data_IF_507238044619
#
_entry.id   IF_507238044619
#
_cell.length_a   1.000
_cell.length_b   1.000
_cell.length_c   1.000
_cell.angle_alpha   90.00
_cell.angle_beta   90.00
_cell.angle_gamma   90.00
#
_symmetry.space_group_name_H-M   'P 1'
#
loop_
_entity.id
_entity.type
_entity.pdbx_description
1 polymer ?
#
# COMPACT_ATOMS: atom_id res chain seq x y z
N UNK A 1 -25.58 10.72 -8.10
CA UNK A 1 -24.89 10.87 -7.25
C UNK A 1 -25.16 11.31 -5.93
N UNK A 2 -24.31 10.50 -4.69
CA UNK A 2 -25.32 10.53 -2.98
C UNK A 2 -24.24 11.22 -2.57
N UNK A 3 -24.25 11.85 -1.14
CA UNK A 3 -23.74 12.68 -0.35
C UNK A 3 -23.73 12.54 1.04
N UNK A 4 -22.99 12.39 1.81
CA UNK A 4 -23.62 11.89 3.33
C UNK A 4 -22.02 12.74 3.76
N UNK A 5 -22.52 12.89 5.36
CA UNK A 5 -21.80 13.45 6.21
C UNK A 5 -22.18 13.39 7.83
N UNK A 6 -21.17 12.73 8.23
CA UNK A 6 -21.06 12.12 9.58
C UNK A 6 -20.11 12.98 10.47
N UNK A 7 -20.13 12.96 11.43
CA UNK A 7 -19.65 13.23 12.93
C UNK A 7 -19.02 12.08 12.68
N UNK A 8 -16.96 12.35 13.24
CA UNK A 8 -16.56 10.95 13.45
C UNK A 8 -14.98 11.24 13.77
N UNK A 9 -15.00 11.16 15.16
CA UNK A 9 -13.71 11.37 16.05
C UNK A 9 -12.94 10.21 15.67
N UNK A 10 -11.56 10.33 16.13
CA UNK A 10 -10.72 9.52 15.85
C UNK A 10 -11.17 8.54 17.58
N UNK A 11 -10.87 7.27 16.79
CA UNK A 11 -10.05 6.66 16.20
C UNK A 11 -11.46 6.39 14.82
N UNK A 12 -10.87 6.38 13.74
CA UNK A 12 -12.19 6.44 12.70
C UNK A 12 -11.61 5.53 11.63
N UNK A 13 -11.81 4.41 10.91
CA UNK A 13 -12.00 3.38 9.82
C UNK A 13 -12.70 3.59 8.87
N UNK A 14 -12.13 4.47 7.77
CA UNK A 14 -13.08 4.31 5.90
C UNK A 14 -12.74 2.97 5.39
N UNK A 15 -14.11 2.38 5.30
CA UNK A 15 -13.97 0.82 4.65
C UNK A 15 -14.85 1.23 3.78
N UNK A 16 -13.95 0.97 2.53
CA UNK A 16 -14.79 1.28 0.57
C UNK A 16 -14.56 -0.44 0.32
N UNK A 17 -15.69 -0.75 -0.55
CA UNK A 17 -15.97 -1.78 -1.11
C UNK A 17 -16.72 -1.94 -2.19
N UNK A 18 -15.95 -1.08 -3.61
CA UNK A 18 -16.73 -1.33 -4.83
C UNK A 18 -16.15 -1.94 -5.79
N UNK A 19 -16.68 -2.79 -6.57
CA UNK A 19 -16.04 -3.85 -7.70
C UNK A 19 -15.45 -2.61 -8.95
N UNK A 20 -15.35 -1.79 -9.71
CA UNK A 20 -14.98 -1.24 -10.19
C UNK A 20 -14.90 0.65 -10.00
N UNK A 21 -14.39 1.27 -10.68
CA UNK A 21 -14.05 2.64 -10.63
C UNK A 21 -13.33 3.41 -10.14
N UNK A 22 -13.62 4.64 -9.65
CA UNK A 22 -12.20 5.62 -8.83
C UNK A 22 -12.32 5.64 -7.27
N UNK A 23 -11.22 5.90 -6.65
CA UNK A 23 -11.66 5.81 -4.95
C UNK A 23 -10.33 6.97 -4.74
N UNK A 24 -11.10 8.03 -4.46
CA UNK A 24 -10.27 9.33 -4.21
C UNK A 24 -10.43 9.26 -2.40
N UNK A 25 -9.43 9.21 -2.09
CA UNK A 25 -9.45 9.57 -0.33
C UNK A 25 -8.53 10.79 0.07
N UNK A 26 -9.23 11.86 0.79
CA UNK A 26 -8.33 13.11 1.67
C UNK A 26 -8.51 13.02 2.89
N UNK A 27 -7.34 13.41 3.52
CA UNK A 27 -7.78 13.62 4.59
C UNK A 27 -7.34 14.92 4.84
N UNK A 28 -7.98 15.45 6.03
CA UNK A 28 -8.63 17.19 6.28
C UNK A 28 -8.73 16.84 7.78
N UNK A 29 -8.28 18.69 8.34
CA UNK A 29 -8.18 18.56 9.60
C UNK A 29 -9.91 19.04 10.03
N UNK A 30 -10.24 18.11 10.98
CA UNK A 30 -11.60 17.99 11.79
C UNK A 30 -12.01 16.68 12.33
N UNK A 31 -13.50 16.70 12.58
CA UNK A 31 -13.96 15.46 13.13
C UNK A 31 -14.69 15.26 12.29
N UNK A 32 -15.49 15.50 11.24
CA UNK A 32 -16.33 15.02 10.08
C UNK A 32 -15.91 14.06 8.98
N UNK A 33 -16.66 13.16 8.63
CA UNK A 33 -16.75 12.43 7.30
C UNK A 33 -17.45 12.84 6.12
N UNK A 34 -16.71 13.43 4.77
CA UNK A 34 -18.00 13.55 4.28
C UNK A 34 -17.57 12.63 2.96
N UNK A 35 -18.49 12.33 2.36
CA UNK A 35 -18.78 10.76 0.98
C UNK A 35 -19.29 11.47 -0.34
N UNK A 36 -18.78 11.23 -0.88
CA UNK A 36 -19.42 11.96 -2.32
C UNK A 36 -19.31 9.93 -2.90
N UNK A 37 -20.44 9.56 -3.49
CA UNK A 37 -20.70 8.61 -4.37
C UNK A 37 -21.29 9.09 -5.71
N UNK A 38 -20.57 8.82 -6.84
CA UNK A 38 -21.01 8.80 -7.94
C UNK A 38 -20.74 7.64 -8.82
N UNK A 39 -21.69 7.47 -10.26
CA UNK A 39 -21.95 6.75 -11.06
C UNK A 39 -23.50 6.56 -11.64
N UNK A 40 -23.08 5.62 -12.72
CA UNK A 40 -24.86 5.30 -13.22
C UNK A 40 -26.00 4.98 -11.85
N UNK A 41 -27.28 5.48 -12.62
CA UNK A 41 -28.27 5.38 -11.54
C UNK A 41 -28.43 3.81 -11.00
N UNK A 42 -28.49 3.17 -11.80
CA UNK A 42 -28.79 1.94 -11.04
C UNK A 42 -27.51 1.03 -10.25
N UNK A 43 -26.46 1.53 -10.36
CA UNK A 43 -25.52 1.38 -9.53
C UNK A 43 -25.51 1.77 -8.37
N UNK A 44 -25.74 3.22 -8.50
CA UNK A 44 -26.21 3.99 -7.34
C UNK A 44 -26.95 3.53 -5.84
N UNK A 45 -28.57 3.61 -6.74
CA UNK A 45 -29.46 1.86 -5.75
C UNK A 45 -28.87 1.02 -5.29
N UNK A 46 -27.66 0.56 -5.39
CA UNK A 46 -27.35 -0.48 -5.04
C UNK A 46 -26.17 -0.37 -3.50
N UNK A 47 -25.75 1.04 -3.78
CA UNK A 47 -25.21 1.96 -3.17
C UNK A 47 -25.39 1.54 -1.41
N UNK A 48 -24.68 1.50 -0.81
CA UNK A 48 -24.94 0.94 1.19
C UNK A 48 -23.61 2.44 1.95
N UNK A 49 -23.77 3.09 2.12
CA UNK A 49 -23.32 3.49 3.79
C UNK A 49 -23.79 3.70 4.45
N UNK A 50 -22.83 3.36 5.48
CA UNK A 50 -22.94 2.87 7.05
C UNK A 50 -22.32 3.57 8.01
N UNK A 51 -22.78 4.28 9.03
CA UNK A 51 -21.87 4.63 9.92
C UNK A 51 -22.40 3.73 11.31
N UNK A 52 -21.00 3.43 12.01
CA UNK A 52 -21.54 2.49 12.54
C UNK A 52 -20.13 2.37 13.84
N UNK A 53 -20.35 3.60 14.82
CA UNK A 53 -19.48 4.04 16.10
C UNK A 53 -17.89 4.37 14.84
N UNK A 54 -16.88 3.55 15.29
CA UNK A 54 -16.09 4.88 14.53
C UNK A 54 -15.36 3.72 13.48
N UNK A 55 -16.51 3.31 12.71
CA UNK A 55 -16.22 2.63 10.95
C UNK A 55 -17.26 3.56 9.83
N UNK A 56 -17.02 4.12 9.28
CA UNK A 56 -18.01 4.06 7.49
C UNK A 56 -17.44 3.28 6.84
N UNK A 57 -18.93 2.81 6.12
CA UNK A 57 -18.69 1.45 5.48
C UNK A 57 -19.04 2.07 3.85
N UNK A 58 -18.28 2.04 2.80
CA UNK A 58 -19.27 2.33 1.28
C UNK A 58 -19.02 1.27 0.95
N UNK A 59 -20.37 0.02 0.46
CA UNK A 59 -20.20 -1.15 -0.02
C UNK A 59 -21.27 -1.10 -0.72
N UNK A 60 -21.55 -2.13 -1.94
CA UNK A 60 -22.60 -2.60 -2.51
C UNK A 60 -23.14 -3.58 -1.73
N UNK A 61 -25.25 -3.17 -1.94
CA UNK A 61 -25.92 -4.21 -0.95
C UNK A 61 -25.50 -5.40 -2.09
N UNK A 62 -24.85 -6.61 -1.62
CA UNK A 62 -25.15 -7.79 -1.55
C UNK A 62 -26.51 -8.22 -1.53
N UNK A 63 -27.38 -9.58 -2.21
CA UNK A 63 -28.38 -9.72 -2.51
C UNK A 63 -28.16 -11.21 -1.36
N UNK A 64 -27.23 -11.79 -1.50
CA UNK A 64 -26.96 -13.27 -0.93
C UNK A 64 -25.76 -13.28 0.91
N UNK A 65 -26.90 -13.12 1.45
CA UNK A 65 -26.02 -13.38 2.76
C UNK A 65 -25.00 -14.78 2.86
N UNK A 66 -24.40 -14.42 2.62
CA UNK A 66 -23.15 -15.68 2.34
C UNK A 66 -21.66 -15.21 1.89
N UNK A 67 -20.86 -15.03 3.25
CA UNK A 67 -19.41 -15.13 3.17
C UNK A 67 -18.95 -14.39 2.10
N UNK A 68 -17.63 -13.50 2.30
CA UNK A 68 -17.23 -12.76 0.81
C UNK A 68 -17.06 -13.88 0.30
N UNK A 69 -17.36 -14.34 -0.71
CA UNK A 69 -17.10 -15.02 -2.01
C UNK A 69 -17.03 -14.25 -3.06
N UNK A 70 -16.06 -13.39 -3.83
CA UNK A 70 -15.82 -12.97 -5.36
C UNK A 70 -17.03 -13.81 -5.89
N UNK A 71 -17.93 -13.90 -6.27
CA UNK A 71 -18.70 -14.58 -7.39
C UNK A 71 -18.20 -13.93 -8.66
N UNK A 72 -17.56 -14.34 -9.76
CA UNK A 72 -16.96 -13.91 -10.82
C UNK A 72 -18.22 -14.19 -11.42
N UNK A 73 -19.32 -14.50 -11.50
CA UNK A 73 -19.93 -14.33 -12.12
C UNK A 73 -21.60 -13.34 -12.31
N UNK A 74 -21.15 -12.56 -11.21
CA UNK A 74 -21.95 -11.24 -10.92
C UNK A 74 -22.02 -9.97 -11.55
N UNK A 75 -20.52 -9.97 -11.71
CA UNK A 75 -20.07 -8.85 -13.28
C UNK A 75 -20.15 -8.06 -14.28
N UNK A 76 -21.57 -8.36 -14.42
CA UNK A 76 -22.60 -7.80 -15.58
C UNK A 76 -23.19 -6.65 -15.28
N UNK A 77 -22.79 -5.94 -14.09
CA UNK A 77 -22.50 -4.90 -14.08
C UNK A 77 -22.82 -3.64 -15.89
N UNK A 78 -23.04 -2.87 -16.03
CA UNK A 78 -22.51 -2.43 -17.78
C UNK A 78 -21.67 -1.34 -17.36
N UNK A 79 -20.94 -0.72 -18.59
CA UNK A 79 -19.61 -0.11 -18.81
C UNK A 79 -19.07 1.06 -17.90
N UNK A 80 -19.84 1.30 -16.43
CA UNK A 80 -20.01 2.34 -15.39
C UNK A 80 -19.15 1.83 -14.36
N UNK A 81 -18.03 2.98 -13.81
CA UNK A 81 -17.61 2.40 -12.85
C UNK A 81 -18.17 3.87 -11.62
N UNK A 82 -17.88 3.29 -10.31
CA UNK A 82 -18.40 4.23 -9.39
C UNK A 82 -17.33 4.81 -9.03
N UNK A 83 -17.39 6.03 -8.84
CA UNK A 83 -16.53 7.07 -8.13
C UNK A 83 -17.04 7.67 -6.90
N UNK A 84 -15.97 7.18 -5.69
CA UNK A 84 -16.06 7.21 -4.64
C UNK A 84 -15.06 8.26 -3.97
N UNK A 85 -15.70 9.84 -3.78
CA UNK A 85 -14.28 10.52 -3.10
C UNK A 85 -15.00 10.88 -1.26
N UNK A 86 -13.96 10.78 -0.71
CA UNK A 86 -13.98 10.74 0.37
C UNK A 86 -13.23 11.91 1.09
N UNK A 87 -13.83 12.26 2.49
CA UNK A 87 -12.95 13.81 2.66
C UNK A 87 -12.95 12.92 4.33
N UNK A 88 -12.26 12.54 5.19
CA UNK A 88 -11.60 12.39 6.56
C UNK A 88 -10.76 12.52 7.43
N UNK A 89 -10.85 12.96 8.33
CA UNK A 89 -10.04 13.14 9.46
C UNK A 89 -8.42 12.60 9.48
N UNK A 90 -7.45 13.79 9.38
CA UNK A 90 -6.15 13.31 9.87
C UNK A 90 -5.91 11.92 10.73
N UNK A 91 -5.32 10.83 10.62
CA UNK A 91 -5.09 9.61 11.58
C UNK A 91 -6.32 8.62 11.28
N UNK A 92 -7.07 8.66 10.07
CA UNK A 92 -7.76 7.85 9.71
C UNK A 92 -7.80 6.47 9.05
N UNK A 93 -7.77 5.16 9.64
CA UNK A 93 -7.51 4.38 9.05
C UNK A 93 -8.33 4.05 7.40
N UNK A 94 -7.60 3.88 6.76
CA UNK A 94 -8.29 3.24 5.71
C UNK A 94 -8.26 1.79 4.50
N UNK A 95 -9.37 0.89 4.55
CA UNK A 95 -9.42 -0.37 4.38
C UNK A 95 -10.05 -0.21 2.49
N UNK A 96 -9.53 -0.47 1.85
CA UNK A 96 -9.92 -0.76 0.50
C UNK A 96 -10.00 -2.32 -0.24
N UNK A 97 -11.17 -2.26 -0.75
CA UNK A 97 -11.71 -3.96 -1.03
C UNK A 97 -12.19 -3.74 -2.98
N UNK A 98 -11.58 -3.63 -3.50
CA UNK A 98 -11.89 -3.75 -5.26
C UNK A 98 -11.59 -4.95 -6.30
N UNK A 99 -12.10 -4.52 -7.17
CA UNK A 99 -11.64 -6.27 -8.57
C UNK A 99 -11.14 -5.26 -9.17
N UNK A 100 -10.88 -3.76 -9.56
CA UNK A 100 -10.88 -3.01 -10.84
C UNK A 100 -11.43 -1.48 -10.59
N UNK A 101 -10.47 -0.73 -9.64
CA UNK A 101 -10.69 0.59 -9.00
C UNK A 101 -8.93 1.11 -9.11
N UNK A 102 -8.95 2.30 -9.84
CA UNK A 102 -7.91 3.02 -9.06
C UNK A 102 -7.88 3.76 -7.87
N UNK A 103 -7.28 4.00 -7.12
CA UNK A 103 -6.93 4.09 -5.32
C UNK A 103 -5.61 5.24 -5.07
N UNK A 104 -6.17 6.57 -5.08
CA UNK A 104 -5.41 7.89 -5.02
C UNK A 104 -5.93 7.93 -3.32
N UNK A 105 -4.92 7.91 -2.37
CA UNK A 105 -5.28 8.47 -1.11
C UNK A 105 -4.27 9.61 -0.87
N UNK A 106 -4.94 10.45 -0.46
CA UNK A 106 -3.91 11.96 0.11
C UNK A 106 -3.81 12.46 1.47
N UNK A 107 -3.07 12.61 2.09
CA UNK A 107 -2.58 13.19 3.54
C UNK A 107 -1.99 12.30 4.30
N UNK A 108 -2.70 12.66 5.75
CA UNK A 108 -2.03 11.31 6.82
C UNK A 108 -3.09 10.64 7.24
N UNK A 109 -2.43 9.52 7.41
CA UNK A 109 -3.50 7.91 7.53
C UNK A 109 -2.69 7.36 9.23
N UNK A 110 -3.32 6.73 9.79
CA UNK A 110 -3.08 5.83 10.66
C UNK A 110 -2.84 4.63 10.15
N UNK A 111 -3.03 4.16 9.34
CA UNK A 111 -3.03 2.94 8.65
C UNK A 111 -3.74 2.40 7.49
N UNK A 112 -3.11 1.58 6.25
CA UNK A 112 -3.71 1.60 5.26
C UNK A 112 -3.73 -0.31 4.96
N UNK A 113 -5.14 -0.40 4.75
CA UNK A 113 -5.33 -1.64 3.84
C UNK A 113 -6.04 -1.77 2.76
N UNK A 114 -5.29 -2.50 1.44
CA UNK A 114 -5.79 -2.65 -0.02
C UNK A 114 -5.66 -4.04 -0.51
N UNK A 115 -6.77 -4.40 -0.71
CA UNK A 115 -6.89 -5.54 -1.79
C UNK A 115 -7.40 -5.37 -2.71
N UNK A 116 -7.08 -5.10 -4.24
CA UNK A 116 -7.29 -5.17 -5.28
C UNK A 116 -6.94 -6.75 -6.45
N UNK A 117 -7.46 -6.90 -7.50
CA UNK A 117 -7.41 -7.47 -8.15
C UNK A 117 -6.69 -6.44 -9.45
N UNK A 118 -7.15 -5.74 -9.88
CA UNK A 118 -6.39 -4.67 -10.52
C UNK A 118 -6.57 -3.03 -10.58
N UNK A 119 -6.09 -2.29 -11.14
CA UNK A 119 -6.27 -0.82 -10.38
C UNK A 119 -4.89 -0.29 -9.77
N UNK A 120 -4.55 0.75 -10.36
CA UNK A 120 -3.07 1.40 -9.25
C UNK A 120 -3.80 1.98 -7.44
N UNK A 121 -2.98 1.81 -7.21
CA UNK A 121 -2.75 1.85 -5.53
C UNK A 121 -1.47 3.71 -5.45
N UNK A 122 -1.83 4.71 -5.13
CA UNK A 122 -0.97 5.74 -4.78
C UNK A 122 -1.40 6.34 -3.82
N UNK A 123 -0.40 6.63 -2.94
CA UNK A 123 -0.45 6.74 -1.31
C UNK A 123 0.57 8.12 -1.49
N UNK A 124 -0.02 9.54 -1.48
CA UNK A 124 0.44 10.90 -1.31
C UNK A 124 0.54 11.22 0.11
N UNK A 125 1.65 11.03 0.96
CA UNK A 125 1.40 11.61 2.12
C UNK A 125 1.93 10.46 3.47
N UNK A 126 1.66 10.48 4.36
CA UNK A 126 2.60 9.37 5.46
C UNK A 126 1.14 8.97 5.74
N UNK A 127 1.78 7.64 5.99
CA UNK A 127 1.10 6.11 6.82
C UNK A 127 1.65 6.19 8.27
N UNK A 128 1.00 6.61 9.83
CA UNK A 128 1.93 6.55 10.52
C UNK A 128 1.99 5.13 11.20
N UNK A 129 1.16 4.36 10.91
CA UNK A 129 1.51 2.40 10.80
C UNK A 129 1.42 1.79 9.96
N UNK A 130 0.89 0.60 10.01
CA UNK A 130 1.58 -0.47 8.92
C UNK A 130 0.32 -0.07 7.74
N UNK A 131 1.08 -0.35 6.59
CA UNK A 131 0.77 -0.23 5.60
C UNK A 131 0.63 -1.87 4.55
N UNK A 132 -0.65 -2.47 4.21
CA UNK A 132 -0.65 -3.67 3.81
C UNK A 132 -1.12 -3.20 2.35
N UNK A 133 -0.75 -4.00 1.18
CA UNK A 133 -1.33 -3.49 0.12
C UNK A 133 -1.37 -5.18 -0.72
N UNK A 134 -2.12 -5.63 -1.17
CA UNK A 134 -2.43 -6.77 -2.00
C UNK A 134 -3.43 -6.37 -3.16
N UNK A 135 -2.18 -6.71 -4.36
CA UNK A 135 -2.87 -6.50 -5.83
C UNK A 135 -2.34 -8.07 -6.78
N UNK A 136 -3.36 -8.34 -7.72
CA UNK A 136 -3.01 -9.22 -8.42
C UNK A 136 -2.28 -8.28 -9.70
N UNK A 137 -2.83 -7.18 -10.49
CA UNK A 137 -2.26 -6.52 -11.34
C UNK A 137 -2.62 -4.97 -11.19
N UNK A 138 -1.52 -3.92 -10.88
CA UNK A 138 -1.62 -2.64 -11.19
C UNK A 138 -0.42 -2.13 -10.26
N UNK A 139 0.20 -0.86 -10.44
CA UNK A 139 0.83 -0.64 -9.86
C UNK A 139 0.89 0.14 -8.53
N UNK A 140 1.63 0.16 -7.52
CA UNK A 140 1.76 0.35 -6.47
C UNK A 140 2.90 1.90 -5.86
N UNK A 141 2.32 2.75 -5.71
CA UNK A 141 2.92 3.94 -5.28
C UNK A 141 2.94 4.24 -3.89
N UNK A 142 3.57 4.15 -2.64
CA UNK A 142 4.21 4.48 -1.47
C UNK A 142 4.45 5.77 -1.18
N UNK A 143 4.28 6.86 -0.77
CA UNK A 143 5.31 8.19 -0.23
C UNK A 143 6.03 7.87 0.70
N UNK A 144 5.32 7.44 2.00
CA UNK A 144 5.71 7.39 3.16
C UNK A 144 5.36 6.28 4.25
N UNK A 145 5.86 5.77 4.83
CA UNK A 145 5.53 4.73 5.84
C UNK A 145 6.00 4.56 6.63
N UNK A 146 6.18 4.90 8.43
CA UNK A 146 6.92 5.21 9.52
C UNK A 146 6.64 3.81 9.98
N UNK A 147 5.78 3.06 9.85
CA UNK A 147 5.37 1.01 10.49
C UNK A 147 5.87 0.23 9.16
N UNK A 148 5.36 -0.72 9.20
CA UNK A 148 5.80 -1.89 8.52
C UNK A 148 5.18 -1.53 6.98
N UNK A 149 5.35 -2.41 6.36
CA UNK A 149 5.15 -2.13 4.72
C UNK A 149 5.45 -3.96 4.27
N UNK A 150 4.14 -4.52 4.09
CA UNK A 150 3.36 -5.49 3.48
C UNK A 150 2.94 -5.85 2.18
N UNK A 151 3.63 -5.55 0.60
CA UNK A 151 3.29 -5.67 -0.28
C UNK A 151 3.22 -7.17 -1.11
N UNK A 152 2.31 -7.45 -1.55
CA UNK A 152 2.02 -8.46 -2.11
C UNK A 152 1.65 -8.47 -3.71
N UNK A 153 1.67 -8.83 -4.76
CA UNK A 153 1.54 -8.50 -6.33
C UNK A 153 1.65 -9.78 -6.73
N UNK A 154 1.26 -9.48 -8.35
CA UNK A 154 1.29 -11.01 -9.31
C UNK A 154 2.16 -9.85 -10.53
N UNK A 155 1.73 -8.75 -10.58
CA UNK A 155 2.31 -8.22 -11.85
C UNK A 155 1.89 -6.56 -11.52
N UNK A 156 2.95 -5.96 -11.62
CA UNK A 156 2.55 -4.88 -11.21
C UNK A 156 3.98 -3.87 -10.69
N UNK A 157 4.36 -2.89 -11.02
CA UNK A 157 5.54 -2.67 -9.70
C UNK A 157 5.38 -1.72 -8.90
N UNK A 158 6.03 -2.07 -7.89
CA UNK A 158 5.94 -1.39 -6.40
C UNK A 158 6.87 -0.07 -6.25
N UNK A 159 6.61 0.93 -5.93
CA UNK A 159 7.05 2.11 -5.18
C UNK A 159 7.49 2.52 -3.96
N UNK A 160 8.18 2.95 -2.95
CA UNK A 160 7.88 2.97 -1.54
C UNK A 160 8.86 3.63 -1.42
N UNK A 161 8.92 5.16 -1.20
CA UNK A 161 9.87 6.42 -1.67
C UNK A 161 10.80 6.23 -0.02
N UNK A 162 9.81 6.31 1.31
CA UNK A 162 10.55 6.39 2.19
C UNK A 162 9.35 5.61 3.24
N UNK A 163 10.48 4.60 3.71
CA UNK A 163 9.97 3.48 5.01
C UNK A 163 11.09 3.46 5.95
N UNK A 164 10.17 3.69 7.01
CA UNK A 164 11.15 3.88 8.44
C UNK A 164 10.83 2.38 9.43
N UNK A 165 9.49 1.45 9.25
CA UNK A 165 9.95 0.23 9.50
C UNK A 165 10.63 -0.85 8.91
N UNK A 166 9.72 -2.37 9.27
CA UNK A 166 10.35 -3.26 8.14
C UNK A 166 9.61 -3.22 6.85
N UNK A 167 10.40 -4.08 5.63
CA UNK A 167 9.27 -4.41 4.67
C UNK A 167 9.29 -5.78 3.90
N UNK A 168 8.40 -6.16 4.47
CA UNK A 168 8.02 -7.52 3.69
C UNK A 168 7.42 -7.35 1.50
N UNK A 169 8.23 -7.47 0.84
CA UNK A 169 7.77 -7.61 -0.77
C UNK A 169 8.19 -8.71 -1.53
N UNK A 170 6.91 -8.88 -1.65
CA UNK A 170 6.63 -10.17 -2.73
C UNK A 170 6.12 -9.65 -4.29
N UNK A 171 6.55 -10.51 -5.43
CA UNK A 171 6.06 -10.25 -6.66
C UNK A 171 6.30 -11.58 -7.21
N UNK A 172 5.65 -11.63 -8.34
CA UNK A 172 5.90 -12.59 -9.59
C UNK A 172 6.41 -11.77 -10.95
N UNK A 173 6.02 -10.51 -10.95
CA UNK A 173 6.85 -10.02 -12.05
C UNK A 173 6.33 -8.43 -12.31
N UNK A 174 7.45 -7.88 -12.00
CA UNK A 174 7.27 -6.31 -11.79
C UNK A 174 8.78 -5.87 -10.51
N UNK A 175 9.01 -4.91 -10.65
CA UNK A 175 10.06 -4.22 -10.16
C UNK A 175 9.69 -3.70 -9.40
N UNK A 176 10.62 -4.11 -8.07
CA UNK A 176 10.56 -3.26 -6.70
C UNK A 176 11.56 -2.01 -6.17
N UNK A 177 11.28 -1.19 -5.94
CA UNK A 177 12.01 0.14 -5.81
C UNK A 177 11.34 0.23 -4.27
N UNK A 178 12.37 0.16 -3.38
CA UNK A 178 12.16 0.86 -1.86
C UNK A 178 13.53 1.89 -1.58
N UNK A 179 13.08 3.17 -1.95
CA UNK A 179 13.92 4.18 -2.24
C UNK A 179 14.99 4.56 -0.97
N UNK A 180 14.36 4.38 0.23
CA UNK A 180 15.13 4.80 1.58
C UNK A 180 14.68 4.24 2.78
N UNK A 181 15.35 3.23 2.97
CA UNK A 181 14.74 2.76 4.35
C UNK A 181 15.98 3.40 5.26
N UNK A 182 15.83 3.53 6.96
CA UNK A 182 16.68 3.90 7.50
C UNK A 182 16.41 2.68 8.73
N UNK A 183 15.74 1.62 8.36
CA UNK A 183 16.26 0.82 9.79
C UNK A 183 15.11 -0.77 9.24
N UNK A 184 15.18 -1.45 10.29
CA UNK A 184 14.63 -2.99 10.07
C UNK A 184 15.00 -3.68 9.35
N UNK A 185 13.79 -4.94 9.16
CA UNK A 185 14.43 -6.20 8.59
C UNK A 185 13.19 -6.01 7.21
N UNK A 186 13.92 -5.89 6.11
CA UNK A 186 13.66 -5.85 4.43
C UNK A 186 13.75 -7.54 4.09
N UNK A 187 12.45 -8.07 3.37
CA UNK A 187 12.26 -9.52 2.67
C UNK A 187 11.76 -9.15 1.84
N UNK A 188 12.22 -9.67 0.61
CA UNK A 188 11.53 -9.55 -0.58
C UNK A 188 12.10 -10.80 -1.19
N UNK A 189 10.87 -10.92 -2.06
CA UNK A 189 10.88 -12.71 -2.82
C UNK A 189 10.25 -11.85 -4.42
N UNK A 190 11.09 -12.27 -5.38
CA UNK A 190 10.73 -11.99 -6.66
C UNK A 190 10.82 -13.38 -7.63
N UNK A 191 10.24 -13.40 -8.51
CA UNK A 191 10.34 -14.53 -9.64
C UNK A 191 11.03 -13.68 -10.79
N UNK A 192 10.55 -12.70 -11.08
CA UNK A 192 11.00 -12.07 -12.38
C UNK A 192 11.08 -10.13 -11.40
N UNK A 193 11.85 -9.69 -12.39
CA UNK A 193 11.64 -8.41 -12.25
C UNK A 193 13.31 -7.79 -11.52
N UNK A 194 13.65 -6.81 -11.54
CA UNK A 194 14.34 -5.99 -10.60
C UNK A 194 14.43 -5.34 -9.14
N UNK A 195 14.87 -5.55 -8.87
CA UNK A 195 15.02 -4.82 -6.75
C UNK A 195 16.01 -4.23 -7.09
N UNK A 196 15.28 -2.95 -6.72
CA UNK A 196 16.07 -1.48 -6.38
C UNK A 196 15.73 -1.49 -4.92
N UNK A 197 17.06 -1.01 -4.50
CA UNK A 197 16.63 -0.89 -2.68
C UNK A 197 17.80 0.56 -2.33
N UNK A 198 17.09 1.41 -1.92
CA UNK A 198 17.96 2.24 -1.40
C UNK A 198 17.92 2.58 0.34
N UNK A 199 19.32 2.59 0.76
CA UNK A 199 19.50 2.77 2.27
C UNK A 199 20.07 4.09 2.79
N UNK A 200 19.18 4.38 3.97
CA UNK A 200 18.88 6.00 4.75
C UNK A 200 20.49 6.37 4.83
N UNK A 201 21.00 7.19 4.68
CA UNK A 201 21.98 7.74 5.32
C UNK A 201 22.50 7.41 6.62
N UNK A 202 23.90 7.29 7.01
CA UNK A 202 23.86 6.93 8.54
C UNK A 202 23.45 5.06 9.06
N UNK A 203 22.52 4.45 8.38
CA UNK A 203 21.86 3.36 8.05
C UNK A 203 23.48 2.29 8.12
N UNK A 204 23.49 1.35 8.94
CA UNK A 204 24.12 -0.14 8.32
C UNK A 204 23.37 -0.98 7.80
N UNK A 205 24.41 -1.59 6.65
CA UNK A 205 23.77 -2.88 5.78
C UNK A 205 24.21 -4.05 6.42
N UNK A 206 23.65 -4.69 6.35
CA UNK A 206 23.60 -6.29 6.52
C UNK A 206 22.97 -7.11 5.63
N UNK A 207 23.57 -7.76 4.79
CA UNK A 207 22.67 -8.67 3.78
C UNK A 207 23.11 -10.07 3.47
N UNK A 208 21.47 -11.08 3.42
CA UNK A 208 21.97 -12.05 3.18
C UNK A 208 20.63 -12.48 1.59
N UNK A 209 20.61 -11.60 0.70
CA UNK A 209 20.34 -11.81 -0.91
C UNK A 209 21.34 -12.34 -2.23
N UNK A 210 20.27 -12.61 -2.95
CA UNK A 210 20.94 -13.28 -3.99
C UNK A 210 19.76 -13.45 -4.86
N UNK A 211 20.30 -13.25 -6.25
CA UNK A 211 19.72 -13.96 -7.46
C UNK A 211 20.34 -15.01 -8.41
N UNK A 212 19.72 -16.23 -8.61
CA UNK A 212 19.84 -17.41 -9.57
C UNK A 212 20.43 -17.11 -10.98
N UNK A 213 19.78 -16.16 -11.69
CA UNK A 213 19.93 -15.73 -12.70
C UNK A 213 20.01 -14.23 -12.84
N UNK A 214 20.75 -13.09 -12.70
CA UNK A 214 21.30 -12.11 -12.71
C UNK A 214 22.34 -11.51 -11.72
N UNK A 215 22.47 -10.31 -11.14
CA UNK A 215 23.47 -10.22 -10.44
C UNK A 215 23.06 -9.23 -9.12
N UNK A 216 23.77 -9.03 -8.37
CA UNK A 216 23.81 -8.38 -6.97
C UNK A 216 24.70 -7.68 -7.05
N UNK A 217 24.53 -6.35 -7.03
CA UNK A 217 25.41 -5.08 -6.62
C UNK A 217 24.99 -4.44 -5.52
N UNK A 218 26.01 -4.09 -4.73
CA UNK A 218 26.00 -2.66 -3.60
C UNK A 218 26.77 -1.81 -3.51
N UNK A 219 26.61 -0.54 -3.22
CA UNK A 219 27.33 0.99 -3.16
C UNK A 219 27.47 0.63 -1.83
N UNK A 220 26.97 0.34 -1.04
CA UNK A 220 27.15 0.67 0.21
C UNK A 220 27.50 -0.67 1.07
N UNK A 221 28.76 0.13 1.85
CA UNK A 221 29.59 -0.88 2.38
C UNK A 221 29.03 -2.08 3.18
N UNK A 222 29.26 -3.00 3.06
CA UNK A 222 28.74 -4.05 3.94
C UNK A 222 29.28 -4.75 5.61
N UNK A 223 28.32 -4.54 6.55
CA UNK A 223 28.60 -4.33 8.00
C UNK A 223 29.88 -4.98 8.71
N UNK A 224 30.39 -6.08 7.63
CA UNK A 224 31.34 -7.29 7.82
C UNK A 224 32.82 -6.41 7.37
N UNK A 225 32.30 -5.39 6.58
CA UNK A 225 33.29 -4.30 6.27
C UNK A 225 34.32 -3.24 7.01
N UNK A 226 33.13 -2.82 7.83
CA UNK A 226 33.70 -1.73 8.91
C UNK A 226 34.49 -1.80 9.97
N UNK A 227 35.56 -0.80 10.20
CA UNK A 227 36.28 -0.88 11.50
C UNK A 227 35.52 -0.89 12.38
N UNK A 228 35.53 -1.33 13.75
CA UNK A 228 34.91 -1.77 15.20
C UNK A 228 35.25 -0.23 15.64
N UNK A 229 34.53 0.86 14.88
CA UNK A 229 34.23 2.12 16.02
C UNK A 229 32.93 2.17 17.03
N UNK A 230 32.97 2.69 17.84
CA UNK A 230 32.10 2.74 18.93
C UNK A 230 30.72 3.73 18.45
N UNK A 231 30.97 4.36 17.31
CA UNK A 231 30.19 5.20 16.52
C UNK A 231 29.09 4.18 15.75
N UNK A 232 29.87 3.08 15.20
CA UNK A 232 28.62 2.38 13.98
C UNK A 232 27.67 1.42 15.24
N UNK A 233 27.70 1.33 16.33
CA UNK A 233 27.19 0.24 16.92
C UNK A 233 25.86 1.26 17.21
N UNK A 234 25.74 2.14 17.53
CA UNK A 234 24.58 3.43 17.55
C UNK A 234 23.78 3.55 16.55
N UNK A 235 24.29 3.26 14.88
CA UNK A 235 23.45 2.93 13.72
C UNK A 235 22.86 2.51 13.93
N UNK A 236 21.32 2.89 13.25
CA UNK A 236 20.44 1.81 12.55
C UNK A 236 20.43 0.92 11.69
N UNK A 237 20.51 -0.26 12.04
CA UNK A 237 20.52 -1.64 11.23
C UNK A 237 19.66 -1.88 9.99
N UNK A 238 19.80 -1.74 8.95
CA UNK A 238 18.89 -2.73 7.95
C UNK A 238 19.88 -3.69 7.65
N UNK A 239 18.43 -4.85 7.69
CA UNK A 239 18.96 -6.55 7.47
C UNK A 239 18.07 -6.73 6.34
N UNK A 240 19.06 -7.21 5.16
CA UNK A 240 18.44 -7.23 3.63
C UNK A 240 18.49 -8.88 3.63
N UNK A 241 17.14 -9.30 3.48
CA UNK A 241 16.58 -10.70 3.14
C UNK A 241 16.24 -10.97 1.85
N UNK A 242 16.91 -11.73 1.12
CA UNK A 242 15.37 -12.01 -0.82
C UNK A 242 16.25 -12.93 -1.41
N UNK A 243 15.46 -13.24 -2.48
CA UNK A 243 15.30 -13.73 -3.28
C UNK A 243 14.84 -13.75 -4.47
N UNK A 244 15.59 -13.20 -5.76
CA UNK A 244 14.63 -13.53 -7.40
C UNK A 244 15.40 -14.68 -7.59
N UNK A 245 14.20 -15.30 -8.70
CA UNK A 245 14.71 -15.88 -9.90
C UNK A 245 15.79 -15.67 -11.10
N UNK A 246 14.88 -14.14 -11.03
CA UNK A 246 15.83 -13.57 -12.61
C UNK A 246 14.91 -11.84 -12.25
N UNK A 247 16.61 -11.37 -12.70
CA UNK A 247 16.33 -9.80 -12.39
C UNK A 247 17.30 -9.81 -11.57
N UNK A 248 18.05 -8.37 -11.13
CA UNK A 248 19.40 -8.27 -10.94
C UNK A 248 19.08 -7.10 -9.60
N UNK A 249 19.58 -6.98 -8.33
CA UNK A 249 19.30 -6.88 -7.25
C UNK A 249 20.46 -5.96 -6.80
N UNK A 250 20.04 -4.47 -6.81
CA UNK A 250 20.92 -3.30 -6.53
C UNK A 250 20.43 -2.65 -5.49
N UNK A 251 21.50 -2.81 -4.05
CA UNK A 251 21.69 -1.66 -3.31
C UNK A 251 22.47 -0.24 -3.24
N UNK A 252 21.60 0.77 -2.96
CA UNK A 252 22.72 2.30 -3.15
C UNK A 252 21.95 2.76 -2.24
N UNK A 253 22.92 4.05 -1.73
CA UNK A 253 22.41 4.98 -1.23
C UNK A 253 21.75 5.80 -0.86
N UNK A 254 20.73 5.87 -0.37
CA UNK A 254 19.18 7.34 -0.55
C UNK A 254 20.39 8.44 -0.57
N UNK A 255 19.83 9.56 -1.28
CA UNK A 255 20.09 10.93 -2.08
C UNK A 255 19.56 11.50 -0.77
#
# INVERSE_FOLDING_TARGET
MLEHSFHTPLPLTLEVSIPSGDIDVETVDGEETALTVDGDERMLEHVEVRHDGNRVVVSLRDKSKVGFSFSLGSLVFGNGGLRVQARVPHGAGVKVKTASADTAITGRLEALEVNSVSGDVRVRGEVADDATVKTVSGDIDLERVDGDVSVQTVSGDLRARGIAGSADAKSVSGDIRLESLSGGDVRFNSVSGDIEIGIAPGSVLDVDAGSTSGDLSSEVPLASERPADEAAAAAPTVVLRGRTVSGDVRVFRAG
#
